data_IF_425841945241
#
_entry.id   IF_425841945241
#
_cell.length_a   1.000
_cell.length_b   1.000
_cell.length_c   1.000
_cell.angle_alpha   90.00
_cell.angle_beta   90.00
_cell.angle_gamma   90.00
#
_symmetry.space_group_name_H-M   'P 1'
#
loop_
_entity.id
_entity.type
_entity.pdbx_description
1 polymer ?
#
# COMPACT_ATOMS: atom_id res chain seq x y z
N UNK A 1 17.08 7.45 -3.27
CA UNK A 1 16.03 7.05 -4.80
C UNK A 1 16.22 7.91 -6.22
N UNK A 2 17.11 8.81 -6.06
CA UNK A 2 17.44 9.18 -6.86
C UNK A 2 18.50 8.41 -8.05
N UNK A 3 19.26 7.99 -7.34
CA UNK A 3 20.69 7.41 -7.96
C UNK A 3 20.27 6.05 -8.63
N UNK A 4 20.62 6.47 -9.97
CA UNK A 4 20.21 5.31 -11.06
C UNK A 4 21.27 4.50 -11.39
N UNK A 5 21.12 3.83 -11.74
CA UNK A 5 22.66 2.09 -12.06
C UNK A 5 22.42 1.56 -13.77
N UNK A 6 22.65 2.76 -14.59
CA UNK A 6 23.15 2.73 -15.89
C UNK A 6 23.23 1.64 -16.78
N UNK A 7 24.28 0.70 -15.56
CA UNK A 7 24.52 -0.55 -16.14
C UNK A 7 23.74 -1.54 -16.04
N UNK A 8 22.36 -1.53 -14.99
CA UNK A 8 21.24 -2.41 -14.91
C UNK A 8 20.11 -1.54 -15.31
N UNK A 9 20.36 -1.40 -17.12
CA UNK A 9 19.02 -0.73 -17.03
C UNK A 9 17.76 -2.30 -17.60
N UNK A 10 16.68 -2.34 -17.44
CA UNK A 10 16.07 -3.32 -17.59
C UNK A 10 16.70 -4.41 -17.31
N UNK A 11 17.16 -4.79 -16.26
CA UNK A 11 18.09 -6.37 -15.74
C UNK A 11 16.54 -6.65 -15.14
N UNK A 12 16.39 -7.84 -15.29
CA UNK A 12 15.10 -9.39 -14.60
C UNK A 12 15.34 -9.33 -13.43
N UNK A 13 14.49 -9.55 -12.48
CA UNK A 13 14.68 -9.90 -11.24
C UNK A 13 15.61 -11.28 -10.78
N UNK A 14 16.57 -10.61 -9.60
CA UNK A 14 17.61 -11.72 -9.15
C UNK A 14 16.74 -12.60 -8.16
N UNK A 15 17.04 -14.01 -8.08
CA UNK A 15 16.48 -14.89 -7.00
C UNK A 15 18.11 -14.97 -5.78
N UNK A 16 17.55 -15.13 -4.90
CA UNK A 16 17.94 -15.51 -4.15
C UNK A 16 18.26 -16.74 -3.58
N UNK A 17 19.75 -17.22 -3.70
CA UNK A 17 20.24 -18.69 -3.38
C UNK A 17 20.82 -18.67 -2.25
N UNK A 18 21.19 -20.28 -1.72
CA UNK A 18 21.80 -20.77 -0.30
C UNK A 18 22.81 -21.62 -0.53
N UNK A 19 23.03 -22.49 -1.78
CA UNK A 19 23.69 -23.12 -1.84
C UNK A 19 24.37 -22.67 -3.01
N UNK A 20 25.59 -22.68 -3.10
CA UNK A 20 26.73 -22.93 -4.16
C UNK A 20 27.63 -24.01 -4.51
N UNK A 21 27.43 -24.78 -5.71
CA UNK A 21 28.09 -25.68 -5.77
C UNK A 21 28.09 -27.13 -4.57
N UNK A 22 27.35 -27.32 -4.15
CA UNK A 22 26.81 -28.18 -3.37
C UNK A 22 27.18 -28.13 -1.71
N UNK A 23 28.24 -26.25 -1.49
CA UNK A 23 28.45 -26.11 -0.04
C UNK A 23 27.47 -24.89 0.22
N UNK A 24 27.05 -25.07 1.16
CA UNK A 24 26.51 -23.88 1.89
C UNK A 24 27.49 -22.33 2.36
N UNK A 25 27.00 -21.54 1.51
CA UNK A 25 27.77 -19.81 1.48
C UNK A 25 26.98 -19.12 2.50
N UNK A 26 25.20 -19.34 2.73
CA UNK A 26 24.62 -18.16 3.02
C UNK A 26 24.05 -17.32 1.91
N UNK A 27 22.90 -16.78 2.48
CA UNK A 27 22.37 -16.11 1.23
C UNK A 27 23.10 -15.24 -0.02
N UNK A 28 22.50 -15.02 -0.82
CA UNK A 28 24.14 -15.13 -2.10
C UNK A 28 22.97 -14.75 -3.25
N UNK A 29 23.49 -13.90 -4.35
CA UNK A 29 22.94 -13.64 -5.74
C UNK A 29 23.96 -13.60 -6.52
N UNK A 30 23.59 -13.91 -7.95
CA UNK A 30 24.73 -14.11 -8.88
C UNK A 30 24.30 -13.01 -9.94
N UNK A 31 25.70 -12.56 -10.11
CA UNK A 31 25.46 -11.09 -10.92
C UNK A 31 25.52 -11.54 -12.55
N UNK A 32 24.94 -10.24 -13.29
CA UNK A 32 24.98 -10.75 -14.35
C UNK A 32 25.94 -9.68 -15.41
N UNK A 33 26.13 -10.82 -16.81
CA UNK A 33 26.33 -10.36 -17.33
C UNK A 33 25.51 -9.72 -18.85
N UNK A 34 26.22 -8.44 -19.28
CA UNK A 34 24.70 -8.43 -20.17
C UNK A 34 25.47 -8.50 -21.74
N UNK A 35 24.47 -8.94 -22.92
CA UNK A 35 25.46 -8.72 -24.24
C UNK A 35 23.86 -7.50 -24.88
N UNK A 36 24.71 -6.58 -25.48
CA UNK A 36 24.24 -5.81 -26.53
C UNK A 36 23.32 -7.17 -27.57
N UNK A 37 22.22 -7.00 -27.90
CA UNK A 37 21.52 -7.40 -29.15
C UNK A 37 21.68 -6.81 -30.12
N UNK A 38 21.78 -6.83 -31.21
CA UNK A 38 21.95 -5.35 -32.22
C UNK A 38 21.20 -5.77 -33.24
N UNK A 39 20.43 -6.74 -32.85
CA UNK A 39 18.89 -6.29 -33.57
C UNK A 39 17.58 -5.66 -33.14
N UNK A 40 17.91 -5.87 -31.59
CA UNK A 40 16.59 -5.04 -31.04
C UNK A 40 17.30 -3.85 -30.53
N UNK A 41 18.52 -4.12 -29.79
CA UNK A 41 19.18 -2.78 -29.03
C UNK A 41 18.65 -3.11 -27.90
N UNK A 42 18.47 -4.17 -27.18
CA UNK A 42 17.97 -4.38 -25.75
C UNK A 42 19.52 -4.83 -25.18
N UNK A 43 19.40 -4.71 -24.01
CA UNK A 43 20.52 -5.94 -23.15
C UNK A 43 20.10 -6.92 -22.59
N UNK A 44 20.42 -8.49 -23.68
CA UNK A 44 20.03 -9.54 -22.77
C UNK A 44 21.01 -9.73 -22.02
N UNK A 45 20.65 -10.19 -20.54
CA UNK A 45 21.00 -10.33 -19.12
C UNK A 45 21.23 -11.91 -18.99
N UNK A 46 22.50 -12.07 -18.76
CA UNK A 46 22.58 -13.59 -18.32
C UNK A 46 23.21 -13.44 -17.21
N UNK A 47 22.65 -15.24 -16.75
CA UNK A 47 23.71 -14.94 -15.00
C UNK A 47 24.36 -15.54 -15.38
N UNK A 48 25.28 -14.84 -14.40
CA UNK A 48 27.00 -15.60 -14.48
C UNK A 48 26.93 -15.97 -13.00
N UNK A 49 27.61 -17.38 -13.00
CA UNK A 49 27.64 -17.93 -11.91
C UNK A 49 29.15 -18.08 -10.69
N UNK A 50 30.27 -17.26 -11.85
CA UNK A 50 30.96 -17.27 -11.33
C UNK A 50 31.39 -15.82 -10.13
N UNK A 51 30.24 -15.29 -10.58
CA UNK A 51 29.56 -13.56 -9.54
C UNK A 51 29.21 -13.74 -8.79
N UNK A 52 29.04 -14.43 -7.49
CA UNK A 52 28.55 -14.90 -6.16
C UNK A 52 28.48 -13.68 -5.31
N UNK A 53 27.90 -12.88 -4.76
CA UNK A 53 27.36 -11.75 -4.42
C UNK A 53 26.57 -11.81 -3.43
N UNK A 54 27.42 -12.54 -1.88
CA UNK A 54 26.80 -12.08 -0.65
C UNK A 54 25.51 -11.35 -0.40
N UNK A 55 24.38 -11.87 0.37
CA UNK A 55 23.56 -10.67 0.45
C UNK A 55 23.53 -10.11 2.03
N UNK A 56 23.69 -8.96 2.50
CA UNK A 56 24.67 -8.57 3.95
C UNK A 56 23.09 -7.36 4.04
N UNK A 57 22.47 -7.59 5.00
CA UNK A 57 21.52 -7.05 5.81
C UNK A 57 22.13 -5.56 6.15
N UNK A 58 21.44 -4.16 5.87
CA UNK A 58 22.07 -2.79 6.84
C UNK A 58 23.13 -2.34 5.83
N UNK A 59 23.15 -2.65 4.52
CA UNK A 59 24.24 -1.76 4.09
C UNK A 59 23.62 -0.77 4.13
N UNK A 60 24.93 0.86 4.29
CA UNK A 60 24.42 2.33 4.40
C UNK A 60 24.53 2.72 2.63
N UNK A 61 23.63 3.42 2.57
CA UNK A 61 23.67 4.51 1.21
C UNK A 61 22.52 5.40 1.69
N UNK A 62 22.29 5.63 0.28
CA UNK A 62 21.01 7.22 -0.35
C UNK A 62 19.99 6.94 0.94
N UNK A 63 20.36 8.07 1.73
CA UNK A 63 19.23 8.36 3.24
C UNK A 63 17.97 8.65 2.22
N UNK A 64 17.23 8.06 2.78
CA UNK A 64 15.46 7.95 2.88
C UNK A 64 14.60 8.52 3.79
N UNK A 65 13.70 9.25 3.73
CA UNK A 65 12.61 9.46 5.13
C UNK A 65 12.05 8.26 4.47
N UNK A 66 11.88 7.40 5.84
CA UNK A 66 11.04 6.20 6.18
C UNK A 66 9.34 7.08 6.89
N UNK A 67 8.46 6.97 5.96
CA UNK A 67 7.14 7.67 6.43
C UNK A 67 7.38 9.21 7.28
N UNK A 68 8.31 10.27 6.45
CA UNK A 68 9.02 11.24 6.92
C UNK A 68 9.14 11.40 8.01
N UNK A 69 9.02 10.59 9.19
CA UNK A 69 9.57 10.34 10.56
C UNK A 69 10.77 10.01 10.98
N UNK A 70 11.26 8.75 9.93
CA UNK A 70 12.54 8.06 10.67
C UNK A 70 13.59 8.11 9.36
N UNK A 71 14.64 8.95 9.58
CA UNK A 71 15.91 8.16 8.62
C UNK A 71 16.20 7.45 8.53
N UNK A 72 15.80 6.33 7.42
CA UNK A 72 16.28 5.24 7.35
C UNK A 72 17.47 5.53 6.56
N UNK A 73 18.39 4.69 6.68
CA UNK A 73 19.95 4.42 6.02
C UNK A 73 20.18 3.50 5.60
N UNK A 74 19.72 2.02 6.32
CA UNK A 74 19.97 0.93 6.02
C UNK A 74 19.08 0.12 4.84
N UNK A 75 19.43 -0.27 4.14
CA UNK A 75 19.04 -1.32 3.22
C UNK A 75 19.73 -2.60 2.60
N UNK A 76 18.95 -4.02 2.40
CA UNK A 76 19.51 -4.33 1.85
C UNK A 76 20.28 -4.56 0.50
N UNK A 77 21.63 -4.97 0.46
CA UNK A 77 22.37 -5.08 -0.63
C UNK A 77 23.48 -6.21 -0.63
N UNK A 78 23.71 -6.50 -1.36
CA UNK A 78 24.01 -7.86 -2.16
C UNK A 78 26.23 -6.88 -1.92
N UNK A 79 26.83 -7.65 -1.31
CA UNK A 79 28.24 -6.86 -1.24
C UNK A 79 29.01 -8.18 -2.15
N UNK A 80 30.14 -7.25 -2.87
CA UNK A 80 31.04 -8.09 -3.70
C UNK A 80 31.89 -8.26 -2.49
N UNK A 81 32.10 -9.48 -1.90
CA UNK A 81 33.18 -10.01 -1.35
C UNK A 81 34.32 -10.11 -2.07
N UNK A 82 35.68 -9.38 -1.75
CA UNK A 82 36.93 -9.69 -1.77
C UNK A 82 37.39 -10.05 -1.03
N UNK A 83 37.58 -11.55 -1.35
CA UNK A 83 38.30 -12.97 -0.89
C UNK A 83 38.13 -13.11 0.62
N UNK A 84 38.41 -14.19 0.85
CA UNK A 84 37.65 -15.15 2.04
C UNK A 84 38.10 -15.40 3.24
N UNK A 85 37.03 -15.36 4.47
CA UNK A 85 37.46 -14.80 5.96
C UNK A 85 38.55 -16.02 6.69
N UNK A 86 39.35 -16.53 5.81
CA UNK A 86 40.17 -17.46 6.36
C UNK A 86 41.53 -16.91 6.63
N UNK A 87 42.16 -15.64 6.16
CA UNK A 87 43.33 -14.69 6.03
C UNK A 87 42.92 -13.93 7.26
N UNK A 88 43.06 -14.62 8.64
CA UNK A 88 43.39 -13.45 9.58
C UNK A 88 44.69 -12.26 9.99
N UNK A 89 44.98 -11.91 8.77
CA UNK A 89 46.04 -10.85 8.24
C UNK A 89 45.27 -9.46 8.29
N UNK A 90 45.25 -8.73 9.01
CA UNK A 90 44.93 -7.25 8.75
C UNK A 90 44.39 -6.95 7.73
N UNK A 91 43.47 -5.94 8.10
CA UNK A 91 41.86 -5.71 7.14
C UNK A 91 42.80 -4.46 6.80
N UNK A 92 43.01 -4.76 4.85
CA UNK A 92 43.10 -3.30 5.06
C UNK A 92 42.29 -2.36 4.39
N UNK A 93 42.57 -1.16 4.83
CA UNK A 93 41.85 0.16 4.50
C UNK A 93 40.14 0.14 4.63
N UNK A 94 39.26 0.30 5.35
CA UNK A 94 37.78 0.36 5.54
C UNK A 94 37.31 1.07 4.09
N UNK A 95 37.97 1.75 3.41
CA UNK A 95 37.29 2.73 2.22
C UNK A 95 37.74 1.74 0.71
N UNK A 96 38.74 0.79 0.91
CA UNK A 96 39.05 0.37 -0.93
C UNK A 96 38.24 -0.82 -0.81
N UNK A 97 37.27 -1.17 -2.14
CA UNK A 97 37.39 -1.90 -2.69
C UNK A 97 35.98 -2.99 -2.62
N UNK A 98 35.45 -2.54 -1.25
CA UNK A 98 34.09 -3.11 -1.30
C UNK A 98 32.64 -2.56 -1.96
N UNK A 99 32.84 -3.02 -3.96
CA UNK A 99 32.08 -2.37 -4.70
C UNK A 99 30.34 -3.05 -4.34
N UNK A 100 29.60 -2.04 -3.59
CA UNK A 100 28.35 -2.50 -2.92
C UNK A 100 27.54 -2.64 -4.21
N UNK A 101 27.16 -3.92 -4.43
CA UNK A 101 26.26 -4.17 -5.51
C UNK A 101 24.99 -3.88 -4.98
N UNK A 102 24.06 -2.91 -6.03
CA UNK A 102 22.65 -3.15 -5.38
C UNK A 102 22.23 -4.01 -5.97
N UNK A 103 21.31 -5.08 -4.64
CA UNK A 103 20.55 -5.60 -5.14
C UNK A 103 19.14 -5.61 -5.77
N UNK A 104 18.73 -6.38 -6.83
CA UNK A 104 17.16 -5.97 -7.35
C UNK A 104 16.67 -6.82 -7.73
N UNK A 105 15.56 -7.40 -6.54
CA UNK A 105 14.55 -8.53 -6.22
C UNK A 105 13.55 -8.57 -7.52
N UNK A 106 13.04 -7.28 -7.74
CA UNK A 106 11.78 -7.52 -8.63
C UNK A 106 12.91 -6.90 -10.31
N UNK A 107 14.36 -6.82 -10.33
CA UNK A 107 14.88 -5.98 -11.60
C UNK A 107 14.59 -4.53 -11.69
N UNK A 108 14.98 -4.16 -12.75
CA UNK A 108 14.91 -2.66 -13.16
C UNK A 108 14.15 -2.22 -13.58
N UNK A 109 13.73 -0.78 -13.50
CA UNK A 109 13.02 -0.13 -14.65
C UNK A 109 13.81 0.77 -16.00
N UNK A 110 13.56 0.96 -16.63
CA UNK A 110 14.11 1.80 -18.06
C UNK A 110 15.05 2.75 -18.24
N UNK A 111 15.17 3.02 -16.48
CA UNK A 111 16.17 4.12 -16.28
C UNK A 111 17.15 3.34 -15.00
N UNK A 112 17.00 2.05 -14.88
CA UNK A 112 18.31 1.44 -13.96
C UNK A 112 17.80 1.40 -12.20
N UNK A 113 16.65 1.76 -12.29
CA UNK A 113 16.04 2.05 -10.95
C UNK A 113 15.17 0.99 -10.27
N UNK A 114 16.10 0.35 -8.95
CA UNK A 114 15.24 -0.56 -8.47
C UNK A 114 13.74 -0.39 -7.66
N UNK A 115 13.03 -1.73 -8.62
CA UNK A 115 11.55 -2.15 -8.88
C UNK A 115 10.93 -2.00 -7.58
N UNK A 116 11.66 -3.19 -6.92
CA UNK A 116 11.13 -3.25 -5.33
C UNK A 116 10.98 -2.01 -4.66
N UNK A 117 12.07 -1.26 -4.53
CA UNK A 117 12.22 0.47 -3.80
C UNK A 117 11.08 1.01 -4.05
N UNK A 118 10.62 1.07 -5.87
CA UNK A 118 9.93 2.29 -5.98
C UNK A 118 8.32 1.43 -5.41
N UNK A 119 7.66 0.27 -5.29
CA UNK A 119 6.65 -0.06 -4.84
C UNK A 119 6.50 0.07 -3.76
N UNK A 120 7.76 -0.31 -2.74
CA UNK A 120 7.47 -0.12 -1.36
C UNK A 120 7.33 1.45 -1.31
N UNK A 121 7.75 1.87 -1.45
CA UNK A 121 7.14 3.87 -1.55
C UNK A 121 6.24 4.41 -2.33
N UNK A 122 5.67 3.84 -3.07
CA UNK A 122 4.33 4.64 -3.70
C UNK A 122 3.15 3.56 -3.35
N UNK A 123 3.17 2.17 -2.62
CA UNK A 123 2.86 1.64 -1.20
C UNK A 123 2.38 2.35 -0.47
N UNK A 124 3.15 3.12 0.18
CA UNK A 124 2.96 3.72 1.13
C UNK A 124 1.48 5.47 0.78
N UNK A 125 1.83 6.14 -0.23
CA UNK A 125 1.41 6.79 -0.64
C UNK A 125 -0.26 6.49 -0.89
N UNK A 126 -0.42 5.22 -1.59
CA UNK A 126 -1.68 4.53 -2.16
C UNK A 126 -2.19 4.21 -0.72
N UNK A 127 -1.53 3.33 -0.15
CA UNK A 127 -2.48 2.95 1.46
C UNK A 127 -2.71 3.99 2.05
N UNK A 128 -1.69 5.48 2.30
CA UNK A 128 -2.50 5.98 3.68
C UNK A 128 -3.79 6.85 3.04
N UNK A 129 -3.91 7.51 1.60
CA UNK A 129 -4.80 8.33 0.75
C UNK A 129 -5.98 6.78 0.75
N UNK A 130 -5.63 5.85 0.59
CA UNK A 130 -6.97 4.82 0.37
C UNK A 130 -7.12 4.71 1.97
N UNK A 131 -7.08 4.45 2.85
CA UNK A 131 -7.02 4.36 4.27
C UNK A 131 -8.02 5.55 4.45
N UNK A 132 -7.49 6.59 4.22
CA UNK A 132 -8.60 8.06 4.39
C UNK A 132 -9.45 8.28 3.82
N UNK A 133 -9.70 7.56 2.56
CA UNK A 133 -10.94 7.65 2.10
C UNK A 133 -11.66 6.36 2.34
N UNK A 134 -11.59 5.27 2.34
CA UNK A 134 -12.54 4.42 2.97
C UNK A 134 -12.83 4.73 4.67
N UNK A 135 -12.00 5.48 5.39
CA UNK A 135 -12.20 5.70 6.68
C UNK A 135 -13.17 7.12 6.70
N UNK A 136 -13.07 7.74 5.76
CA UNK A 136 -14.15 8.89 5.53
C UNK A 136 -15.31 8.20 5.07
N UNK A 137 -15.58 7.59 3.71
CA UNK A 137 -16.83 6.96 3.89
C UNK A 137 -17.75 6.27 4.65
N UNK A 138 -16.73 5.26 5.67
CA UNK A 138 -17.08 4.48 6.51
C UNK A 138 -17.78 5.62 8.14
N UNK A 139 -16.66 6.79 7.89
CA UNK A 139 -17.51 7.38 9.33
C UNK A 139 -19.26 7.70 8.65
N UNK A 140 -19.35 8.66 7.83
CA UNK A 140 -20.26 8.77 6.66
C UNK A 140 -21.68 8.10 6.80
N UNK A 141 -21.06 6.78 6.30
CA UNK A 141 -21.89 5.40 5.99
C UNK A 141 -22.76 5.18 7.34
N UNK A 142 -21.79 4.92 8.62
CA UNK A 142 -22.37 4.73 10.00
C UNK A 142 -23.04 6.14 10.37
N UNK A 143 -22.57 7.27 10.10
CA UNK A 143 -23.35 8.65 11.06
C UNK A 143 -24.92 8.29 10.15
N UNK A 144 -24.78 8.41 8.91
CA UNK A 144 -26.20 8.59 7.79
C UNK A 144 -27.02 7.36 8.16
N UNK A 145 -26.38 5.98 7.63
CA UNK A 145 -27.19 4.85 8.29
C UNK A 145 -27.71 4.76 9.63
N UNK A 146 -26.92 5.35 10.42
CA UNK A 146 -27.20 5.10 11.69
C UNK A 146 -28.15 5.80 12.10
N UNK A 147 -28.35 6.95 12.14
CA UNK A 147 -29.70 8.02 12.10
C UNK A 147 -30.62 7.77 11.40
N UNK A 148 -30.66 6.92 9.83
CA UNK A 148 -32.39 6.52 9.33
C UNK A 148 -32.39 5.40 10.14
N UNK A 149 -31.56 4.39 10.67
CA UNK A 149 -31.85 3.14 11.05
C UNK A 149 -32.47 3.91 12.48
N UNK A 150 -31.98 4.61 13.42
CA UNK A 150 -32.27 4.97 14.65
C UNK A 150 -33.52 5.84 14.49
N UNK A 151 -34.02 6.80 13.85
CA UNK A 151 -34.93 7.20 14.07
C UNK A 151 -36.14 6.52 13.29
N UNK A 152 -35.76 6.09 12.08
CA UNK A 152 -36.76 5.42 11.09
C UNK A 152 -37.34 6.45 10.46
N UNK A 153 -39.34 5.80 10.03
CA UNK A 153 -40.07 7.16 9.53
C UNK A 153 -39.83 8.16 8.14
N UNK A 154 -39.95 9.06 8.49
CA UNK A 154 -39.28 10.29 7.45
C UNK A 154 -37.74 10.77 7.43
N UNK A 155 -36.96 10.41 8.55
CA UNK A 155 -35.87 10.35 8.15
C UNK A 155 -34.87 9.45 7.21
N UNK A 156 -35.70 8.28 7.62
CA UNK A 156 -35.13 6.85 6.82
C UNK A 156 -35.71 7.27 5.40
N UNK A 157 -36.78 7.47 5.60
CA UNK A 157 -37.75 8.02 3.78
C UNK A 157 -36.78 9.27 3.24
N UNK A 158 -36.32 9.88 3.64
CA UNK A 158 -35.09 10.57 2.92
C UNK A 158 -33.96 10.21 2.30
N UNK A 159 -33.19 10.06 3.57
CA UNK A 159 -32.20 9.10 3.37
C UNK A 159 -31.82 7.91 2.40
N UNK A 160 -33.39 7.29 2.49
CA UNK A 160 -33.18 6.28 1.51
C UNK A 160 -33.31 6.91 -0.41
N UNK A 161 -34.29 8.30 -0.63
CA UNK A 161 -34.36 8.96 -1.49
C UNK A 161 -33.62 9.17 -2.16
N UNK A 162 -32.62 9.84 -1.22
CA UNK A 162 -31.13 10.66 -1.90
C UNK A 162 -30.52 9.14 -2.04
N UNK A 163 -30.37 8.65 -1.15
CA UNK A 163 -29.26 6.84 -1.94
C UNK A 163 -29.81 6.58 -3.03
N UNK A 164 -30.96 6.19 -3.40
CA UNK A 164 -32.23 5.77 -4.86
C UNK A 164 -31.57 6.75 -5.74
N UNK A 165 -31.65 8.15 -5.85
CA UNK A 165 -30.96 9.31 -6.93
C UNK A 165 -29.71 9.51 -7.07
N UNK A 166 -28.72 9.15 -6.05
CA UNK A 166 -27.30 8.89 -6.20
C UNK A 166 -26.99 7.87 -7.36
N UNK A 167 -27.82 6.19 -7.17
CA UNK A 167 -27.40 4.89 -7.43
C UNK A 167 -28.44 4.79 -8.68
N UNK A 168 -29.24 6.09 -9.04
CA UNK A 168 -29.86 5.72 -10.18
C UNK A 168 -28.79 5.88 -11.10
N UNK A 169 -28.07 6.66 -11.18
CA UNK A 169 -26.77 7.10 -12.11
C UNK A 169 -26.19 5.57 -12.24
N UNK A 170 -25.62 5.53 -13.54
CA UNK A 170 -24.11 4.45 -13.60
C UNK A 170 -23.02 4.91 -12.96
N UNK A 171 -22.52 3.86 -11.99
CA UNK A 171 -21.17 4.14 -11.24
C UNK A 171 -20.45 4.27 -12.03
N UNK A 172 -19.77 3.96 -13.31
CA UNK A 172 -18.46 4.34 -14.41
C UNK A 172 -18.81 5.44 -14.79
N UNK A 173 -19.84 5.89 -15.21
CA UNK A 173 -19.76 7.16 -15.84
C UNK A 173 -19.66 8.43 -14.88
N UNK A 174 -20.60 8.25 -13.48
CA UNK A 174 -20.34 9.17 -12.50
C UNK A 174 -19.03 9.48 -12.08
N UNK A 175 -17.95 8.33 -12.19
CA UNK A 175 -16.85 8.41 -11.80
C UNK A 175 -15.90 9.20 -12.93
N UNK A 176 -16.45 8.77 -13.89
CA UNK A 176 -15.70 9.88 -14.96
C UNK A 176 -16.18 11.19 -15.36
N UNK A 177 -17.38 11.22 -15.23
CA UNK A 177 -17.94 12.80 -15.09
C UNK A 177 -17.14 13.86 -13.87
N UNK A 178 -17.33 13.03 -12.35
CA UNK A 178 -16.47 13.85 -11.22
C UNK A 178 -15.25 14.22 -11.50
N UNK A 179 -14.36 13.01 -11.98
CA UNK A 179 -12.71 13.06 -12.29
C UNK A 179 -12.37 14.11 -12.93
N UNK A 180 -13.23 14.33 -14.10
CA UNK A 180 -12.98 15.65 -14.70
C UNK A 180 -13.11 17.03 -14.25
N UNK A 181 -14.01 17.09 -13.26
CA UNK A 181 -14.06 18.55 -12.21
C UNK A 181 -12.78 19.12 -11.78
N UNK A 182 -11.74 17.61 -11.75
CA UNK A 182 -10.52 17.67 -11.01
C UNK A 182 -9.37 18.69 -12.19
N UNK A 183 -9.13 20.02 -11.66
CA UNK A 183 -7.99 20.42 -12.29
C UNK A 183 -6.22 19.90 -12.79
N UNK A 184 -6.21 19.31 -14.20
CA UNK A 184 -5.11 18.74 -14.89
C UNK A 184 -4.27 19.74 -14.52
N UNK A 185 -3.68 20.78 -13.86
CA UNK A 185 -2.73 21.85 -13.61
C UNK A 185 -1.95 20.96 -12.19
N UNK A 186 -3.24 20.43 -11.26
CA UNK A 186 -3.06 20.03 -9.49
C UNK A 186 -1.27 19.11 -9.91
N UNK A 187 -1.01 18.88 -8.53
CA UNK A 187 0.14 17.77 -8.56
C UNK A 187 -0.34 16.22 -8.58
N UNK A 188 0.03 15.67 -9.38
CA UNK A 188 -0.50 14.03 -9.13
C UNK A 188 -0.73 13.42 -7.99
N UNK A 189 -0.51 13.75 -6.58
CA UNK A 189 -1.32 13.46 -5.70
C UNK A 189 -1.76 14.09 -5.38
N UNK A 190 -2.52 15.10 -5.82
CA UNK A 190 -3.69 16.14 -5.22
C UNK A 190 -4.96 15.24 -6.11
N UNK A 191 -4.38 15.42 -6.94
CA UNK A 191 -5.12 14.55 -8.37
C UNK A 191 -6.21 12.96 -7.68
N UNK A 192 -4.96 12.19 -7.17
CA UNK A 192 -5.38 11.27 -6.88
C UNK A 192 -5.83 10.80 -5.27
N UNK A 193 -5.18 12.01 -4.47
CA UNK A 193 -5.97 12.58 -3.58
C UNK A 193 -7.70 12.87 -3.80
N UNK A 194 -7.98 13.12 -4.60
CA UNK A 194 -9.26 14.32 -5.08
C UNK A 194 -10.23 13.15 -5.52
N UNK A 195 -9.72 12.01 -6.14
CA UNK A 195 -10.16 11.16 -6.99
C UNK A 195 -10.73 10.22 -6.02
N UNK A 196 -9.47 9.76 -4.84
CA UNK A 196 -9.91 8.97 -3.76
C UNK A 196 -11.07 9.25 -3.08
N UNK A 197 -11.33 10.99 -2.75
CA UNK A 197 -12.61 11.24 -1.39
C UNK A 197 -13.50 11.93 -2.61
N UNK A 198 -13.19 11.65 -3.61
CA UNK A 198 -14.72 11.54 -4.54
C UNK A 198 -15.03 10.61 -4.94
N UNK A 199 -14.43 9.42 -4.49
CA UNK A 199 -15.58 7.87 -4.19
C UNK A 199 -15.72 7.61 -3.38
N UNK A 200 -15.04 8.02 -2.63
CA UNK A 200 -15.24 7.49 -0.76
C UNK A 200 -16.80 8.38 -0.82
N UNK A 201 -16.97 9.58 -1.01
CA UNK A 201 -17.99 10.46 -1.51
C UNK A 201 -19.08 9.79 -1.82
N UNK A 202 -18.99 8.54 -2.69
CA UNK A 202 -20.13 7.76 -3.36
C UNK A 202 -20.57 6.82 -2.59
N UNK A 203 -19.29 5.65 -2.35
CA UNK A 203 -19.49 4.37 -1.67
C UNK A 203 -19.85 4.45 -0.36
N UNK A 204 -20.26 5.41 -0.14
CA UNK A 204 -20.80 5.60 1.42
C UNK A 204 -22.50 4.63 1.59
N UNK A 205 -23.11 5.30 0.29
CA UNK A 205 -24.89 4.67 0.38
C UNK A 205 -25.04 3.35 0.68
N UNK A 206 -23.98 2.16 0.20
CA UNK A 206 -23.85 1.17 0.26
C UNK A 206 -24.22 0.36 1.89
N UNK A 207 -22.77 1.32 2.68
CA UNK A 207 -22.26 1.15 3.87
C UNK A 207 -23.52 1.70 4.82
N UNK A 208 -24.61 2.76 4.63
CA UNK A 208 -25.58 3.46 5.10
C UNK A 208 -26.45 2.27 5.04
N UNK A 209 -27.05 1.90 3.81
CA UNK A 209 -27.87 1.12 4.06
C UNK A 209 -27.66 -0.24 4.54
N UNK A 210 -26.35 -1.18 4.64
CA UNK A 210 -25.96 -1.81 5.42
C UNK A 210 -26.62 -1.80 6.92
N UNK A 211 -25.64 -0.58 7.13
CA UNK A 211 -25.77 -0.50 8.54
C UNK A 211 -27.43 -0.12 9.36
N UNK A 212 -28.09 0.43 8.58
CA UNK A 212 -29.63 0.75 8.47
C UNK A 212 -30.23 -0.66 8.52
N UNK A 213 -29.93 -1.44 7.57
CA UNK A 213 -30.23 -2.82 7.81
C UNK A 213 -30.44 -3.48 9.26
N UNK A 214 -29.10 -3.33 9.74
CA UNK A 214 -28.57 -4.15 10.74
C UNK A 214 -29.10 -3.17 11.91
N UNK A 215 -28.97 -1.97 12.24
CA UNK A 215 -30.32 -1.34 13.27
C UNK A 215 -31.87 -1.56 13.34
N UNK A 216 -32.08 -2.24 12.46
CA UNK A 216 -33.75 -2.02 12.55
C UNK A 216 -33.65 -3.41 12.77
N UNK A 217 -33.13 -4.35 12.34
CA UNK A 217 -32.99 -5.78 13.03
C UNK A 217 -32.63 -6.03 14.16
N UNK A 218 -31.64 -5.52 14.93
CA UNK A 218 -31.24 -5.20 15.91
C UNK A 218 -32.21 -4.17 17.46
N UNK A 219 -33.09 -3.65 16.35
CA UNK A 219 -34.22 -2.99 16.92
C UNK A 219 -35.09 -4.39 17.91
N UNK A 220 -35.35 -5.23 16.66
CA UNK A 220 -36.46 -6.15 17.05
C UNK A 220 -36.44 -7.56 18.07
N UNK A 221 -34.62 -7.20 18.17
CA UNK A 221 -34.57 -8.24 19.16
C UNK A 221 -34.87 -8.35 20.66
N UNK A 222 -34.98 -9.36 21.62
CA UNK A 222 -35.42 -9.74 22.86
C UNK A 222 -34.74 -8.92 23.91
N UNK A 223 -33.51 -8.52 23.69
CA UNK A 223 -32.91 -8.08 24.63
C UNK A 223 -33.47 -6.29 24.66
N UNK A 224 -33.50 -5.73 23.42
CA UNK A 224 -33.91 -4.56 23.39
C UNK A 224 -35.50 -4.67 23.44
N UNK A 225 -36.64 -5.71 24.12
CA UNK A 225 -38.20 -5.42 24.16
C UNK A 225 -37.49 -5.63 25.81
N UNK A 226 -36.39 -6.59 26.51
CA UNK A 226 -36.56 -6.42 27.92
C UNK A 226 -35.94 -4.91 28.41
N UNK A 227 -35.01 -3.98 27.86
CA UNK A 227 -34.63 -3.29 28.00
C UNK A 227 -35.77 -1.84 27.96
N UNK A 228 -36.41 -2.12 27.07
CA UNK A 228 -38.37 -1.23 26.94
C UNK A 228 -38.91 -1.56 28.84
N UNK A 229 -38.67 -2.88 28.60
CA UNK A 229 -40.08 -3.30 30.10
C UNK A 229 -39.29 -3.11 31.00
N UNK A 230 -38.01 -2.94 31.67
CA UNK A 230 -37.07 -1.97 32.64
C UNK A 230 -37.05 -0.88 32.25
N UNK A 231 -38.05 0.00 31.66
CA UNK A 231 -38.40 1.60 31.21
C UNK A 231 -37.53 2.12 30.55
N UNK A 232 -36.84 1.16 29.61
CA UNK A 232 -36.26 2.40 28.70
C UNK A 232 -37.11 2.85 27.46
N UNK A 233 -37.13 4.07 27.60
CA UNK A 233 -38.41 5.07 26.18
C UNK A 233 -37.28 4.68 24.71
N UNK A 234 -38.47 4.55 23.89
CA UNK A 234 -37.89 4.94 22.73
C UNK A 234 -37.49 6.48 22.23
N UNK A 235 -37.10 7.63 22.10
CA UNK A 235 -36.96 8.27 21.96
C UNK A 235 -35.54 9.55 22.40
N UNK A 236 -34.54 9.32 22.29
CA UNK A 236 -33.66 10.59 22.46
C UNK A 236 -32.04 10.07 22.97
N UNK A 237 -32.43 8.50 23.58
CA UNK A 237 -31.39 8.62 25.15
C UNK A 237 -31.25 7.29 25.27
N UNK A 238 -31.82 6.22 24.57
CA UNK A 238 -31.80 4.70 25.38
C UNK A 238 -31.37 3.77 24.61
N UNK A 239 -30.16 3.81 23.68
CA UNK A 239 -29.17 3.01 22.56
C UNK A 239 -28.41 2.81 23.55
N UNK A 240 -27.88 4.26 24.24
CA UNK A 240 -26.49 4.17 25.00
C UNK A 240 -26.77 3.25 26.43
N UNK A 241 -27.81 2.53 26.96
CA UNK A 241 -28.26 1.98 27.82
C UNK A 241 -28.57 0.75 27.45
N UNK A 242 -28.70 0.47 25.91
CA UNK A 242 -28.90 -1.15 25.52
C UNK A 242 -27.43 -1.50 25.55
N UNK A 243 -26.33 -0.31 25.09
CA UNK A 243 -25.17 -1.26 24.95
C UNK A 243 -23.81 -0.79 26.22
N UNK A 244 -24.65 -0.70 27.31
CA UNK A 244 -23.85 -0.88 28.55
C UNK A 244 -24.44 -2.01 29.49
N UNK A 245 -25.49 -2.86 28.60
CA UNK A 245 -25.95 -3.83 29.29
C UNK A 245 -24.94 -5.62 28.04
N UNK A 246 -24.20 -5.43 28.14
CA UNK A 246 -23.05 -6.18 27.69
C UNK A 246 -21.82 -6.47 28.41
#
# INVERSE_FOLDING_TARGET
MHTRNARFIHAPPQAIHLFHQGEFVGPFVYGYDYKLDMKTLKRAFTVNKDKVHPIRFLCRGDSYRFWGTFKARTFICSARRIRPLLSRRRAPNPKSATKTVRFTFFGTDRLGRDVLSRIIYGSRISLTIGLIGIAFSFVLGIVIGGLAGYYGGWVDNIVQRVIEILRSFPEIPLWMALSAVLPVTWSPLLIFFGITMILALLDWTGLARAVRSKLMALREEDYCTAAQLMGAKPGGSSVAICCQAS
#
